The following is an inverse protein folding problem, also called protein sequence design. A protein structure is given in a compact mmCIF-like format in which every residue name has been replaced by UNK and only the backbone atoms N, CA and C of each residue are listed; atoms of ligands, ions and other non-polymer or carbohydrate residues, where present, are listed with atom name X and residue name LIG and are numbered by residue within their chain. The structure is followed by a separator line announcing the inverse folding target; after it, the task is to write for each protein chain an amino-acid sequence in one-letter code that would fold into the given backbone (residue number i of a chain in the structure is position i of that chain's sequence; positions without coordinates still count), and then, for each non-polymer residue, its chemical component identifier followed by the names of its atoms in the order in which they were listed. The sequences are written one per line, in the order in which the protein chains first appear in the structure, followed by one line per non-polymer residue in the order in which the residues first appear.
data_IF_967004573698
#
_entry.id   IF_967004573698
#
_cell.length_a   1.000
_cell.length_b   1.000
_cell.length_c   1.000
_cell.angle_alpha   90.00
_cell.angle_beta   90.00
_cell.angle_gamma   90.00
#
_symmetry.space_group_name_H-M   'P 1'
#
loop_
_entity.id
_entity.type
_entity.pdbx_description
1 polymer ?
#
# COMPACT_ATOMS: atom_id res chain seq x y z
N UNK A 1 10.66 5.90 -21.60
CA UNK A 1 10.16 4.69 -19.76
C UNK A 1 10.96 3.71 -18.92
N UNK A 2 10.96 5.12 -17.46
CA UNK A 2 11.51 4.82 -16.26
C UNK A 2 11.33 4.28 -15.07
N UNK A 3 11.70 2.88 -14.87
CA UNK A 3 11.53 1.76 -13.59
C UNK A 3 11.99 2.66 -12.27
N UNK A 4 10.81 2.72 -11.00
CA UNK A 4 11.08 3.04 -9.62
C UNK A 4 11.34 1.84 -9.15
N UNK A 5 12.17 1.86 -8.68
CA UNK A 5 11.87 0.46 -7.53
C UNK A 5 12.42 1.29 -6.26
N UNK A 6 10.86 1.46 -5.27
CA UNK A 6 11.65 1.62 -4.11
C UNK A 6 12.00 0.84 -3.27
N UNK A 7 12.84 1.29 -1.41
CA UNK A 7 13.25 0.52 -0.87
C UNK A 7 12.33 0.54 0.55
N UNK A 8 11.04 0.17 0.25
CA UNK A 8 9.60 0.47 0.85
C UNK A 8 9.61 -0.98 2.01
N UNK A 9 10.68 -1.18 2.58
CA UNK A 9 10.70 -2.80 3.25
C UNK A 9 9.97 -2.44 4.42
N UNK A 10 10.02 -3.68 5.22
CA UNK A 10 9.85 -3.80 6.83
C UNK A 10 10.87 -4.35 7.15
N UNK A 11 11.66 -3.52 8.42
CA UNK A 11 12.80 -3.77 9.34
C UNK A 11 12.85 -4.98 9.47
N UNK A 12 12.06 -5.72 10.29
CA UNK A 12 12.03 -7.08 10.85
C UNK A 12 11.74 -8.51 9.77
N UNK A 13 11.57 -8.16 8.58
CA UNK A 13 10.60 -9.32 7.79
C UNK A 13 10.65 -8.41 6.28
N UNK A 14 11.85 -8.20 5.68
CA UNK A 14 12.36 -7.35 4.22
C UNK A 14 11.17 -7.56 3.48
N UNK A 15 10.86 -8.81 3.19
CA UNK A 15 9.60 -9.19 1.90
C UNK A 15 8.33 -9.00 2.63
N UNK A 16 8.01 -8.59 3.92
CA UNK A 16 6.55 -8.46 4.58
C UNK A 16 6.24 -6.75 3.91
N UNK A 17 5.16 -6.43 4.67
CA UNK A 17 4.31 -5.34 4.69
C UNK A 17 5.22 -4.23 5.85
N UNK A 18 5.20 -3.00 4.98
CA UNK A 18 5.86 -1.77 5.90
C UNK A 18 4.83 -0.92 6.69
N UNK A 19 3.25 -1.50 6.63
CA UNK A 19 2.62 -0.85 7.31
C UNK A 19 1.90 -0.70 8.34
N UNK A 20 1.98 0.15 9.38
CA UNK A 20 2.17 0.47 11.34
C UNK A 20 0.62 0.30 11.25
N UNK A 21 -0.02 0.49 12.42
CA UNK A 21 -0.91 0.35 13.40
C UNK A 21 -1.06 2.07 13.49
N UNK A 22 -2.29 2.45 13.16
CA UNK A 22 -2.94 3.86 12.72
C UNK A 22 -2.25 4.63 13.77
N UNK A 23 -2.24 4.25 15.16
CA UNK A 23 -1.89 4.70 16.24
C UNK A 23 -0.08 4.70 16.77
N UNK A 24 0.62 3.70 16.16
CA UNK A 24 1.68 3.71 16.40
C UNK A 24 2.62 3.73 15.03
N UNK A 25 2.89 4.94 14.33
CA UNK A 25 3.75 5.30 13.39
C UNK A 25 4.75 5.29 13.46
N UNK A 26 6.07 4.38 13.31
CA UNK A 26 7.50 5.02 13.59
C UNK A 26 7.69 6.56 13.17
N UNK A 27 9.04 7.13 12.94
CA UNK A 27 9.28 8.52 12.60
C UNK A 27 9.86 8.28 11.25
N UNK A 28 10.55 7.29 11.17
CA UNK A 28 11.61 6.74 9.88
C UNK A 28 10.60 6.16 8.62
N UNK A 29 9.45 5.54 8.65
CA UNK A 29 8.43 5.84 7.69
C UNK A 29 7.41 6.58 6.99
N UNK A 30 8.00 6.70 5.62
CA UNK A 30 7.20 8.29 5.37
C UNK A 30 7.47 8.51 3.77
N UNK A 31 8.20 9.41 3.42
CA UNK A 31 8.34 10.30 2.09
C UNK A 31 9.65 10.12 2.73
N UNK A 32 10.09 9.66 1.23
CA UNK A 32 11.63 9.12 0.89
C UNK A 32 12.09 9.75 -0.76
N UNK A 33 12.91 9.41 -1.16
CA UNK A 33 14.18 10.00 -2.05
C UNK A 33 12.62 9.10 -3.39
N UNK A 34 12.36 7.83 -3.53
CA UNK A 34 11.76 7.51 -4.49
C UNK A 34 10.27 8.37 -4.74
N UNK A 35 9.92 8.85 -3.63
CA UNK A 35 8.62 9.32 -3.66
C UNK A 35 8.50 10.81 -4.43
N UNK A 36 9.49 12.02 -3.89
CA UNK A 36 10.33 13.07 -4.88
C UNK A 36 10.74 12.90 -6.05
N UNK A 37 11.63 11.60 -6.42
CA UNK A 37 11.58 11.72 -7.68
C UNK A 37 10.49 11.16 -8.58
N UNK A 38 9.79 10.48 -8.10
CA UNK A 38 8.61 10.31 -9.25
C UNK A 38 7.78 11.31 -9.30
N UNK A 39 7.51 12.49 -8.00
CA UNK A 39 6.64 13.60 -8.12
C UNK A 39 7.34 14.65 -9.27
N UNK A 40 9.01 14.47 -9.34
CA UNK A 40 9.84 15.33 -10.52
C UNK A 40 9.38 14.70 -11.88
N UNK A 41 9.39 13.60 -11.89
CA UNK A 41 9.42 13.02 -13.14
C UNK A 41 7.65 13.29 -14.04
N UNK A 42 6.64 13.24 -12.92
CA UNK A 42 5.46 13.34 -13.00
C UNK A 42 5.82 15.21 -13.29
N UNK A 43 5.96 15.70 -12.94
CA UNK A 43 6.14 17.44 -13.14
C UNK A 43 6.46 17.49 -14.33
N UNK A 44 7.71 16.59 -15.13
CA UNK A 44 8.56 16.78 -16.32
C UNK A 44 7.99 16.04 -17.38
N UNK A 45 6.57 15.37 -17.10
CA UNK A 45 5.52 14.76 -18.22
C UNK A 45 6.24 13.62 -18.48
N UNK A 46 7.67 12.87 -17.72
CA UNK A 46 8.17 11.59 -18.34
C UNK A 46 7.31 11.01 -17.69
N UNK A 47 7.44 9.81 -18.84
CA UNK A 47 6.35 8.22 -18.32
C UNK A 47 7.32 7.73 -17.45
N UNK A 48 6.89 7.57 -16.48
CA UNK A 48 7.44 6.35 -14.85
C UNK A 48 6.67 5.54 -14.85
N UNK A 49 6.74 4.50 -14.28
CA UNK A 49 6.76 2.96 -13.78
C UNK A 49 6.84 2.79 -12.14
N UNK A 50 6.17 2.55 -10.94
CA UNK A 50 6.76 2.04 -9.81
C UNK A 50 6.70 0.53 -10.06
N UNK A 51 7.68 0.03 -9.18
CA UNK A 51 7.71 -1.62 -9.18
C UNK A 51 8.05 -1.60 -7.97
N UNK A 52 7.05 -2.43 -7.26
CA UNK A 52 7.03 -3.00 -5.26
C UNK A 52 7.71 -4.47 -5.80
N UNK A 53 8.81 -4.68 -5.06
CA UNK A 53 8.77 -6.27 -4.75
C UNK A 53 8.43 -6.53 -3.55
N UNK A 54 7.95 -5.94 -2.59
CA UNK A 54 7.91 -6.45 -0.99
C UNK A 54 5.80 -6.56 -1.29
N UNK A 55 5.49 -7.48 -0.13
CA UNK A 55 4.21 -7.79 0.10
C UNK A 55 3.79 -6.16 0.44
N UNK A 56 3.10 -5.46 -0.23
CA UNK A 56 2.30 -4.17 0.21
C UNK A 56 0.61 -3.73 -0.07
N UNK A 57 -0.36 -5.09 0.78
CA UNK A 57 -1.55 -4.93 0.46
C UNK A 57 -2.21 -3.86 1.03
N UNK A 58 -1.58 -3.00 1.09
CA UNK A 58 -1.91 -1.21 1.43
C UNK A 58 -1.62 -0.24 0.54
N UNK A 59 -0.61 -0.81 -0.67
CA UNK A 59 -0.19 -0.11 -1.54
C UNK A 59 -1.03 1.26 -2.08
N UNK A 60 -2.25 1.24 -2.21
CA UNK A 60 -2.96 1.79 -3.04
C UNK A 60 -3.24 3.42 -2.39
N UNK A 61 -3.29 3.12 -0.76
CA UNK A 61 -3.69 4.06 -0.22
C UNK A 61 -2.09 5.01 0.30
N UNK A 62 -1.45 4.12 0.09
CA UNK A 62 -0.02 4.10 0.58
C UNK A 62 0.46 5.33 -1.29
N UNK A 63 0.17 5.06 -1.62
CA UNK A 63 0.39 5.72 -3.54
C UNK A 63 -0.99 6.68 -3.07
N UNK A 64 -1.95 6.79 -2.79
CA UNK A 64 -2.65 8.36 -3.16
C UNK A 64 -2.34 9.28 -1.92
N UNK A 65 -1.93 8.65 -0.73
CA UNK A 65 -1.06 9.85 0.66
C UNK A 65 -0.28 10.62 -0.56
N UNK A 66 0.63 10.08 -1.46
CA UNK A 66 1.47 10.86 -1.88
C UNK A 66 1.05 11.58 -3.08
N UNK A 67 0.00 11.37 -3.58
CA UNK A 67 -0.50 11.55 -4.90
C UNK A 67 0.14 11.12 -6.14
N UNK A 68 0.28 9.55 -5.82
CA UNK A 68 1.00 8.94 -6.46
C UNK A 68 0.09 7.41 -7.41
N UNK A 69 -1.25 7.64 -7.09
CA UNK A 69 -2.14 6.56 -7.35
C UNK A 69 -2.22 6.47 -8.94
N UNK A 70 -1.87 7.22 -10.03
CA UNK A 70 -2.16 7.72 -10.56
C UNK A 70 -0.71 7.36 -12.13
N UNK A 71 -0.16 7.10 -11.05
CA UNK A 71 1.64 7.17 -12.07
C UNK A 71 1.39 5.44 -12.80
N UNK A 72 0.86 4.75 -11.72
CA UNK A 72 1.05 3.30 -11.98
C UNK A 72 1.52 2.48 -11.74
N UNK A 73 1.35 1.32 -11.24
CA UNK A 73 2.27 0.36 -10.85
C UNK A 73 2.46 -1.30 -10.99
N UNK A 74 3.74 -1.99 -10.95
CA UNK A 74 3.68 -3.46 -11.14
C UNK A 74 3.98 -3.82 -9.56
N UNK A 75 3.42 -4.26 -9.05
CA UNK A 75 3.81 -5.05 -7.73
C UNK A 75 4.12 -6.75 -7.87
N UNK A 76 5.05 -7.02 -7.28
CA UNK A 76 5.42 -8.45 -7.51
C UNK A 76 4.47 -9.65 -6.97
N UNK A 77 3.90 -9.36 -5.55
CA UNK A 77 2.56 -9.88 -4.79
C UNK A 77 1.50 -9.98 -5.71
N UNK A 78 1.00 -8.68 -6.42
CA UNK A 78 -0.43 -9.07 -6.68
C UNK A 78 -0.28 -10.06 -8.09
N UNK A 79 0.96 -9.97 -8.70
CA UNK A 79 1.43 -10.99 -9.75
C UNK A 79 0.90 -12.54 -8.95
N UNK A 80 2.21 -12.52 -7.96
CA UNK A 80 1.94 -13.95 -7.47
C UNK A 80 0.69 -14.35 -7.12
N UNK A 81 -0.11 -13.55 -6.48
CA UNK A 81 -1.50 -13.98 -6.02
C UNK A 81 -2.23 -13.79 -7.65
N UNK A 82 -2.27 -14.02 -8.44
CA UNK A 82 -3.36 -13.57 -9.49
C UNK A 82 -4.07 -12.55 -9.83
N UNK A 83 -3.89 -11.84 -9.08
CA UNK A 83 -4.52 -10.21 -8.67
C UNK A 83 -4.35 -9.16 -9.83
N UNK A 84 -5.42 -9.33 -10.53
CA UNK A 84 -5.79 -8.07 -11.70
C UNK A 84 -6.49 -7.35 -11.27
N UNK A 85 -7.48 -6.72 -12.28
CA UNK A 85 -8.41 -6.01 -12.39
C UNK A 85 -9.69 -6.16 -11.41
N UNK A 86 -9.05 -6.17 -9.93
CA UNK A 86 -10.43 -6.58 -9.01
C UNK A 86 -10.73 -5.35 -8.73
N UNK A 87 -12.32 -5.36 -8.47
CA UNK A 87 -13.17 -4.40 -7.86
C UNK A 87 -12.74 -4.00 -6.47
N UNK A 88 -12.48 -2.67 -6.71
CA UNK A 88 -12.20 -2.41 -5.12
C UNK A 88 -14.23 -2.16 -4.31
N UNK A 89 -13.98 -2.72 -2.75
CA UNK A 89 -14.80 -2.58 -1.90
C UNK A 89 -14.44 -2.23 -0.74
N UNK A 90 -15.13 -1.68 -0.15
CA UNK A 90 -15.53 -1.23 1.17
C UNK A 90 -15.76 -2.10 2.25
N UNK A 91 -14.72 -2.68 2.84
CA UNK A 91 -15.29 -3.87 3.82
C UNK A 91 -15.83 -3.25 5.18
N UNK A 92 -16.85 -3.56 5.47
CA UNK A 92 -17.55 -3.31 7.07
C UNK A 92 -17.14 -4.83 7.38
N UNK A 93 -16.30 -4.64 8.74
CA UNK A 93 -15.75 -5.96 9.47
C UNK A 93 -16.72 -6.84 10.48
N UNK A 94 -18.91 -5.84 10.60
CA UNK A 94 -19.99 -6.40 11.06
C UNK A 94 -20.54 -7.44 9.74
N UNK A 95 -19.91 -7.26 8.70
CA UNK A 95 -20.55 -8.09 7.42
C UNK A 95 -19.53 -9.81 7.44
N UNK A 96 -18.49 -9.77 8.57
CA UNK A 96 -17.64 -10.90 8.07
C UNK A 96 -18.66 -12.19 8.38
N UNK A 97 -18.14 -13.71 8.07
CA UNK A 97 -18.16 -14.86 8.77
C UNK A 97 -18.29 -15.03 10.03
N UNK A 98 -18.37 -14.20 11.04
CA UNK A 98 -18.26 -14.77 12.46
C UNK A 98 -19.16 -15.56 12.96
N UNK A 99 -18.19 -16.45 14.48
CA UNK A 99 -19.22 -17.44 14.78
C UNK A 99 -20.29 -17.28 15.59
N UNK A 100 -21.28 -18.10 15.76
CA UNK A 100 -22.38 -17.52 16.41
C UNK A 100 -21.99 -17.47 18.21
N UNK A 101 -22.58 -16.14 18.07
CA UNK A 101 -22.36 -16.06 19.59
C UNK A 101 -21.62 -15.05 19.68
N UNK A 102 -20.62 -14.65 18.75
CA UNK A 102 -19.37 -13.27 18.77
C UNK A 102 -20.29 -12.28 19.31
N UNK A 103 -19.67 -11.69 19.98
CA UNK A 103 -19.66 -9.91 20.45
C UNK A 103 -18.44 -9.01 20.52
N UNK A 104 -18.99 -7.90 20.31
CA UNK A 104 -18.37 -6.49 20.23
C UNK A 104 -17.83 -5.90 21.66
N UNK A 105 -17.21 -6.30 22.47
CA UNK A 105 -17.26 -5.37 23.43
C UNK A 105 -17.13 -3.94 23.80
N UNK A 106 -16.76 -3.46 22.36
CA UNK A 106 -16.35 -2.25 22.26
C UNK A 106 -17.51 -1.08 21.87
N UNK A 107 -18.18 -1.27 21.18
CA UNK A 107 -19.59 -1.27 20.84
C UNK A 107 -20.67 -0.56 21.72
N UNK A 108 -20.34 -0.57 23.14
CA UNK A 108 -21.78 -0.31 23.88
C UNK A 108 -21.35 1.19 24.20
N UNK A 109 -21.73 2.15 23.77
CA UNK A 109 -21.67 3.67 23.18
C UNK A 109 -23.48 4.02 23.43
#
# INVERSE_FOLDING_TARGET
MFHFIPSWYNENRTWYDNNYLWYFKPTNVGFDDTINQMKMFDYAGKESRLVVLNYMPNLRYYLHRYDLLESGYYSVFDDIQEIGNVRQQMIDFRQLNWPEGWTLPILRL
#
